data_IF_895114413385
#
_entry.id   IF_895114413385
#
_cell.length_a   1.000
_cell.length_b   1.000
_cell.length_c   1.000
_cell.angle_alpha   90.00
_cell.angle_beta   90.00
_cell.angle_gamma   90.00
#
_symmetry.space_group_name_H-M   'P 1'
#
loop_
_entity.id
_entity.type
_entity.pdbx_description
1 polymer ?
#
# COMPACT_ATOMS: atom_id res chain seq x y z
N UNK A 1 5.39 3.39 -18.61
CA UNK A 1 6.19 2.55 -18.42
C UNK A 1 7.56 3.59 -17.91
N UNK A 2 7.53 3.70 -16.49
CA UNK A 2 9.25 4.18 -16.19
C UNK A 2 9.96 3.00 -15.93
N UNK A 3 10.98 3.42 -16.15
CA UNK A 3 12.06 2.31 -16.48
C UNK A 3 10.89 0.45 -16.79
N UNK A 4 11.63 -0.01 -16.02
CA UNK A 4 10.23 -1.51 -16.69
C UNK A 4 8.97 -1.66 -15.63
N UNK A 5 8.47 -0.67 -14.55
CA UNK A 5 7.09 -0.25 -13.90
C UNK A 5 6.20 0.41 -15.11
N UNK A 6 5.20 -0.18 -14.27
CA UNK A 6 3.52 0.22 -15.19
C UNK A 6 3.62 1.36 -14.41
N UNK A 7 2.92 2.39 -14.96
CA UNK A 7 2.71 3.75 -14.58
C UNK A 7 1.29 3.72 -14.41
N UNK A 8 1.04 3.76 -12.74
CA UNK A 8 -0.60 3.80 -12.37
C UNK A 8 -0.67 5.57 -11.84
N UNK A 9 0.33 6.67 -11.84
CA UNK A 9 -0.17 7.38 -11.20
C UNK A 9 -1.21 8.24 -11.79
N UNK A 10 -1.71 8.20 -12.96
CA UNK A 10 -2.82 8.71 -12.98
C UNK A 10 -4.30 8.14 -12.89
N UNK A 11 -4.10 6.87 -12.20
CA UNK A 11 -5.19 5.99 -11.68
C UNK A 11 -5.76 6.37 -10.10
N UNK A 12 -6.58 6.63 -10.12
CA UNK A 12 -7.14 7.20 -8.93
C UNK A 12 -7.58 6.04 -8.14
N UNK A 13 -6.72 5.02 -7.44
CA UNK A 13 -6.41 4.10 -6.63
C UNK A 13 -6.51 4.80 -5.27
N UNK A 14 -7.09 4.35 -4.39
CA UNK A 14 -7.24 4.84 -2.87
C UNK A 14 -7.18 3.64 -1.90
N UNK A 15 -6.51 4.01 -1.07
CA UNK A 15 -6.34 2.91 0.89
C UNK A 15 -7.57 3.24 1.35
N UNK A 16 -7.65 2.01 2.08
CA UNK A 16 -8.73 2.08 3.29
C UNK A 16 -8.27 1.60 4.14
N UNK A 17 -8.35 2.19 5.05
CA UNK A 17 -7.47 1.55 6.32
C UNK A 17 -8.57 2.25 7.86
N UNK A 18 -7.77 1.61 8.81
CA UNK A 18 -8.19 2.03 10.02
C UNK A 18 -7.81 3.41 10.34
N UNK A 19 -8.38 4.16 10.85
CA UNK A 19 -8.02 5.91 11.48
C UNK A 19 -6.39 5.96 12.03
N UNK A 20 -5.87 4.86 13.15
CA UNK A 20 -4.74 4.62 13.50
C UNK A 20 -3.41 4.23 12.41
N UNK A 21 -4.10 3.70 11.63
CA UNK A 21 -2.89 3.10 10.80
C UNK A 21 -1.79 3.99 9.97
N UNK A 22 -0.82 3.57 9.93
CA UNK A 22 0.58 4.23 9.14
C UNK A 22 1.35 3.09 8.22
N UNK A 23 0.73 1.94 8.02
CA UNK A 23 1.70 1.14 6.56
C UNK A 23 0.21 0.99 5.94
N UNK A 24 0.55 1.09 4.96
CA UNK A 24 -0.57 1.51 3.94
C UNK A 24 0.09 0.18 2.71
N UNK A 25 -0.01 -0.93 2.72
CA UNK A 25 0.14 -2.10 2.23
C UNK A 25 -0.52 -2.19 0.61
N UNK A 26 -1.69 -1.58 0.71
CA UNK A 26 -2.25 -1.53 -0.55
C UNK A 26 -3.00 -0.38 -0.62
N UNK A 27 -3.41 -0.64 -2.17
CA UNK A 27 -4.15 0.55 -3.05
C UNK A 27 -5.49 -0.14 -3.90
N UNK A 28 -6.47 0.17 -4.01
CA UNK A 28 -7.43 -0.04 -5.11
C UNK A 28 -8.12 0.80 -5.95
N UNK A 29 -8.46 0.02 -6.94
CA UNK A 29 -9.32 1.15 -8.17
C UNK A 29 -9.95 0.53 -8.50
N UNK A 30 -11.34 0.39 -8.63
CA UNK A 30 -12.51 -0.23 -9.60
C UNK A 30 -13.22 0.57 -10.76
N UNK A 31 -12.99 -0.13 -12.13
CA UNK A 31 -13.58 0.42 -13.14
C UNK A 31 -14.79 -0.39 -14.07
N UNK A 32 -16.12 -0.29 -14.71
CA UNK A 32 -17.06 -0.90 -14.85
C UNK A 32 -16.33 -1.45 -16.27
N UNK A 33 -16.48 -2.38 -17.05
CA UNK A 33 -15.88 -2.99 -17.85
C UNK A 33 -17.29 -4.01 -19.14
N UNK A 34 -16.64 -4.38 -20.14
CA UNK A 34 -17.95 -4.96 -20.94
C UNK A 34 -18.85 -6.41 -20.24
N UNK A 35 -17.75 -6.86 -19.40
CA UNK A 35 -18.41 -7.94 -18.94
C UNK A 35 -18.31 -7.86 -17.27
N UNK A 36 -18.29 -6.70 -16.88
CA UNK A 36 -18.34 -7.03 -15.06
C UNK A 36 -17.30 -5.56 -14.82
N UNK A 37 -16.37 -5.72 -14.18
CA UNK A 37 -15.10 -4.89 -13.59
C UNK A 37 -14.07 -4.90 -13.58
N UNK A 38 -13.52 -4.41 -14.06
CA UNK A 38 -11.74 -4.31 -13.60
C UNK A 38 -10.91 -3.68 -12.28
N UNK A 39 -10.81 -4.80 -11.07
CA UNK A 39 -9.72 -4.09 -10.62
C UNK A 39 -8.54 -4.06 -10.37
N UNK A 40 -8.16 -3.25 -10.33
CA UNK A 40 -6.68 -3.11 -9.68
C UNK A 40 -6.20 -2.90 -8.65
N UNK A 41 -5.32 -3.79 -8.14
CA UNK A 41 -4.56 -4.00 -6.55
C UNK A 41 -3.26 -3.54 -6.82
N UNK A 42 -3.05 -2.44 -6.19
CA UNK A 42 -1.23 -2.13 -6.08
C UNK A 42 -1.01 -2.73 -5.05
N UNK A 43 0.03 -3.27 -4.45
CA UNK A 43 0.94 -3.60 -3.03
C UNK A 43 2.27 -3.05 -2.97
N UNK A 44 2.34 -2.59 -1.85
CA UNK A 44 3.84 -1.91 -1.72
C UNK A 44 4.79 -2.94 -1.96
N UNK A 45 5.70 -2.13 -2.63
CA UNK A 45 7.19 -3.20 -3.24
C UNK A 45 7.99 -3.53 -1.70
N UNK A 46 7.82 -4.08 -1.33
CA UNK A 46 8.29 -4.54 0.55
C UNK A 46 9.96 -5.12 -0.20
N UNK A 47 9.63 -5.84 -1.22
CA UNK A 47 10.64 -6.59 -1.76
C UNK A 47 11.72 -5.81 -2.55
N UNK A 48 11.63 -4.90 -2.98
CA UNK A 48 12.45 -3.93 -3.50
C UNK A 48 13.62 -3.32 -2.42
N UNK A 49 13.19 -3.09 -1.45
CA UNK A 49 13.42 -2.43 -0.25
C UNK A 49 14.20 -3.79 0.99
N UNK A 50 13.64 -4.81 0.93
CA UNK A 50 14.36 -6.10 1.62
C UNK A 50 14.75 -6.89 0.58
N UNK A 51 15.50 -7.18 0.44
CA UNK A 51 16.50 -8.44 -0.22
C UNK A 51 16.80 -9.42 0.72
N UNK A 52 16.68 -10.19 -0.40
CA UNK A 52 17.14 -11.59 0.34
C UNK A 52 18.88 -11.74 0.82
N UNK A 53 18.91 -12.35 2.15
CA UNK A 53 20.33 -12.13 2.84
C UNK A 53 20.99 -11.33 3.22
N UNK A 54 19.95 -10.31 3.72
CA UNK A 54 20.53 -9.06 4.71
C UNK A 54 20.10 -9.22 5.45
N UNK A 55 20.55 -7.78 6.58
CA UNK A 55 20.30 -8.23 8.02
C UNK A 55 18.46 -7.82 8.00
N UNK A 56 18.18 -7.12 7.21
CA UNK A 56 16.59 -6.88 7.23
C UNK A 56 15.95 -8.08 6.86
N UNK A 57 16.34 -8.85 5.60
CA UNK A 57 15.83 -10.05 5.55
C UNK A 57 15.85 -10.98 6.65
N UNK A 58 17.14 -11.29 7.29
CA UNK A 58 17.06 -11.79 9.03
C UNK A 58 16.12 -11.67 9.73
N UNK A 59 16.16 -10.06 10.16
CA UNK A 59 14.96 -10.07 11.67
C UNK A 59 13.75 -10.24 11.00
N UNK A 60 13.23 -9.58 9.35
CA UNK A 60 11.86 -9.63 9.13
C UNK A 60 11.69 -11.39 8.89
N UNK A 61 12.51 -12.49 8.78
CA UNK A 61 11.93 -13.61 8.70
C UNK A 61 12.05 -14.38 10.36
N UNK A 62 12.95 -13.63 11.17
CA UNK A 62 13.05 -13.82 12.88
C UNK A 62 11.60 -13.22 13.40
N UNK A 63 11.16 -12.55 12.83
CA UNK A 63 9.70 -12.23 13.29
C UNK A 63 8.38 -12.49 12.78
N UNK A 64 8.77 -12.85 11.76
CA UNK A 64 7.67 -13.64 10.49
C UNK A 64 6.40 -12.17 10.24
N UNK A 65 6.01 -11.52 11.31
CA UNK A 65 4.72 -10.95 11.24
C UNK A 65 5.08 -9.66 12.43
N UNK A 66 4.52 -8.58 12.01
CA UNK A 66 3.85 -8.03 12.77
C UNK A 66 2.96 -8.58 13.99
N UNK A 67 3.06 -8.12 15.24
CA UNK A 67 2.11 -7.97 16.31
C UNK A 67 1.46 -7.24 17.03
N UNK A 68 0.29 -7.23 16.80
CA UNK A 68 -1.28 -6.12 17.01
C UNK A 68 -1.31 -6.59 18.70
N UNK A 69 -0.89 -5.52 19.68
CA UNK A 69 -1.19 -5.50 21.09
C UNK A 69 -2.58 -4.73 21.19
N UNK A 70 -3.57 -4.85 22.38
CA UNK A 70 -3.98 -3.44 22.24
C UNK A 70 -3.58 -1.92 23.24
N UNK A 71 -3.38 -1.24 21.86
CA UNK A 71 -2.40 -0.15 22.02
C UNK A 71 -1.16 0.12 21.76
N UNK A 72 -0.30 -0.52 21.16
CA UNK A 72 0.81 -0.88 20.01
C UNK A 72 0.64 -1.71 19.40
N UNK A 73 1.59 -2.25 18.21
CA UNK A 73 2.23 -3.22 17.09
C UNK A 73 4.17 -3.05 17.59
N UNK A 74 4.45 -4.87 17.33
CA UNK A 74 5.41 -4.85 17.36
C UNK A 74 5.55 -4.85 15.69
N UNK A 75 6.10 -4.27 15.00
CA UNK A 75 6.34 -4.10 13.61
C UNK A 75 7.26 -5.60 13.12
N UNK A 76 7.10 -6.02 11.96
CA UNK A 76 7.52 -6.65 11.74
C UNK A 76 9.12 -6.13 11.12
N UNK A 77 8.71 -4.91 10.11
CA UNK A 77 10.13 -4.43 9.56
C UNK A 77 10.39 -2.87 10.44
N UNK A 78 11.51 -2.18 10.56
CA UNK A 78 11.83 -1.10 11.13
C UNK A 78 10.45 -0.36 10.53
N UNK A 79 9.99 0.55 11.69
CA UNK A 79 9.13 1.97 11.10
C UNK A 79 9.43 3.02 10.17
N UNK A 80 10.52 2.91 9.97
CA UNK A 80 10.67 3.92 9.11
C UNK A 80 10.97 3.26 7.27
N UNK A 81 10.45 1.91 7.31
CA UNK A 81 10.50 1.23 6.47
C UNK A 81 9.24 1.08 6.21
N UNK A 82 8.29 0.33 6.84
CA UNK A 82 7.27 0.20 7.06
C UNK A 82 5.73 1.54 6.85
N UNK A 83 6.12 2.47 7.71
CA UNK A 83 5.41 3.76 7.65
C UNK A 83 5.62 4.84 6.78
N UNK A 84 6.93 4.58 6.19
CA UNK A 84 7.69 5.34 5.38
C UNK A 84 7.85 5.23 3.98
N UNK A 85 8.74 4.12 3.48
CA UNK A 85 8.97 4.04 1.72
C UNK A 85 8.09 3.14 1.48
N UNK A 86 7.72 2.00 2.47
CA UNK A 86 6.76 0.99 1.45
C UNK A 86 5.36 1.41 1.37
N UNK A 87 5.07 2.22 2.79
CA UNK A 87 3.45 2.79 3.06
C UNK A 87 2.90 3.67 1.44
N UNK A 88 2.13 3.10 0.75
CA UNK A 88 1.45 4.45 -0.29
C UNK A 88 1.03 5.12 0.46
N UNK A 89 1.66 6.21 0.84
CA UNK A 89 1.31 7.40 1.38
C UNK A 89 0.55 8.30 0.44
N UNK A 90 -0.38 9.08 1.06
CA UNK A 90 -0.91 10.00 0.25
C UNK A 90 -0.23 11.04 -0.95
N UNK A 91 -0.42 10.92 -1.99
CA UNK A 91 0.23 12.17 -2.56
C UNK A 91 1.76 12.16 -2.99
N UNK A 92 2.55 11.29 -2.80
CA UNK A 92 3.55 10.65 -2.73
C UNK A 92 3.75 9.45 -3.96
N UNK A 93 4.81 10.14 -4.86
CA UNK A 93 4.99 8.87 -5.54
C UNK A 93 6.41 7.88 -4.61
N UNK A 94 5.32 6.60 -4.79
CA UNK A 94 5.98 5.07 -4.55
C UNK A 94 6.21 4.09 -5.36
N UNK A 95 6.91 3.49 -4.69
CA UNK A 95 7.52 1.79 -5.66
C UNK A 95 6.64 1.05 -5.14
N UNK A 96 5.87 0.73 -6.03
CA UNK A 96 4.67 -0.52 -5.70
C UNK A 96 5.04 -1.69 -7.01
N UNK A 97 4.92 -3.15 -6.95
CA UNK A 97 4.90 -3.96 -8.35
C UNK A 97 4.23 -3.11 -9.36
N UNK A 98 3.66 -2.35 -9.43
CA UNK A 98 3.07 -0.87 -10.54
C UNK A 98 2.85 0.02 -9.59
N UNK A 99 3.65 1.15 -10.36
CA UNK A 99 3.95 2.38 -9.53
C UNK A 99 2.39 3.09 -9.44
N UNK A 100 2.08 3.21 -8.36
CA UNK A 100 1.05 4.20 -7.57
C UNK A 100 1.03 5.19 -6.83
N UNK A 101 0.01 6.12 -7.22
CA UNK A 101 -0.34 7.02 -6.30
C UNK A 101 -1.81 6.97 -5.41
N UNK A 102 -1.88 6.79 -4.13
CA UNK A 102 -3.12 6.72 -3.79
C UNK A 102 -3.51 7.85 -3.18
N UNK A 103 -4.78 8.26 -3.46
CA UNK A 103 -5.53 9.55 -2.47
C UNK A 103 -5.52 8.60 -1.21
N UNK A 104 -5.53 9.73 -0.12
CA UNK A 104 -5.75 9.73 1.14
C UNK A 104 -7.05 9.71 1.27
N UNK A 105 -8.13 9.23 1.69
CA UNK A 105 -9.29 8.97 1.90
C UNK A 105 -9.76 9.53 3.59
N UNK A 106 -10.22 10.94 3.55
CA UNK A 106 -10.69 11.10 5.03
C UNK A 106 -12.01 10.67 4.93
N UNK A 107 -12.88 10.29 6.30
CA UNK A 107 -13.80 9.67 6.47
C UNK A 107 -14.96 10.15 6.40
N UNK A 108 -15.39 10.47 5.25
CA UNK A 108 -16.51 10.81 4.48
C UNK A 108 -17.14 10.13 2.70
N UNK A 109 -16.98 9.20 2.29
CA UNK A 109 -17.46 8.58 1.81
C UNK A 109 -19.02 8.49 1.62
N UNK A 110 -19.64 9.42 1.64
CA UNK A 110 -21.02 9.41 1.52
C UNK A 110 -21.59 9.16 0.13
N UNK A 111 -22.07 7.88 -0.11
CA UNK A 111 -22.38 7.58 -0.98
C UNK A 111 -23.63 8.03 -1.73
N UNK A 112 -23.41 9.20 -2.54
CA UNK A 112 -24.31 9.74 -3.39
C UNK A 112 -24.43 9.18 -4.66
N UNK A 113 -25.00 8.26 -4.65
CA UNK A 113 -26.26 7.39 -5.59
C UNK A 113 -26.78 8.73 -6.28
N UNK A 114 -26.55 9.51 -7.71
CA UNK A 114 -27.36 9.37 -8.77
C UNK A 114 -27.42 8.60 -9.67
N UNK A 115 -28.45 8.52 -10.32
CA UNK A 115 -28.32 7.42 -11.56
C UNK A 115 -29.94 6.47 -11.70
#
# INVERSE_FOLDING_TARGET
MIGDRVDLRSTPLVTIDGEDAKDFDDAVYCEPNADGFRLVVAIADVSNYVRPGTSLDEEAQKRATAVYFPGFVVPMLPETLSNGICSLMPKVDRIGDELARAPALHPGVEGGGRG
#
